data_IF_488600581603
#
_entry.id   IF_488600581603
#
_cell.length_a   1.000
_cell.length_b   1.000
_cell.length_c   1.000
_cell.angle_alpha   90.00
_cell.angle_beta   90.00
_cell.angle_gamma   90.00
#
_symmetry.space_group_name_H-M   'P 1'
#
loop_
_entity.id
_entity.type
_entity.pdbx_description
1 polymer ?
#
# COMPACT_ATOMS: atom_id res chain seq x y z
N UNK A 1 -6.47 21.71 -31.27
CA UNK A 1 -7.29 20.93 -30.74
C UNK A 1 -6.62 19.48 -30.37
N UNK A 2 -5.60 19.29 -29.29
CA UNK A 2 -4.72 18.39 -28.78
C UNK A 2 -5.17 17.23 -28.04
N UNK A 3 -6.29 16.58 -27.88
CA UNK A 3 -6.78 15.64 -27.15
C UNK A 3 -5.90 14.48 -26.83
N UNK A 4 -4.68 14.21 -27.22
CA UNK A 4 -4.23 12.96 -27.70
C UNK A 4 -3.14 12.72 -26.29
N UNK A 5 -2.38 14.25 -25.86
CA UNK A 5 -1.75 14.16 -24.83
C UNK A 5 -1.88 13.68 -23.31
N UNK A 6 -3.57 13.91 -22.86
CA UNK A 6 -4.31 14.21 -21.75
C UNK A 6 -4.52 12.28 -20.71
N UNK A 7 -4.86 12.25 -21.98
CA UNK A 7 -5.30 10.67 -21.76
C UNK A 7 -4.27 9.62 -21.23
N UNK A 8 -3.09 9.57 -21.70
CA UNK A 8 -2.03 8.38 -21.39
C UNK A 8 -1.77 8.64 -19.61
N UNK A 9 -1.68 9.94 -18.82
CA UNK A 9 -1.49 10.40 -18.01
C UNK A 9 -2.91 10.11 -17.16
N UNK A 10 -4.27 10.52 -17.46
CA UNK A 10 -5.17 9.87 -16.31
C UNK A 10 -5.16 8.30 -16.21
N UNK A 11 -4.69 7.57 -17.19
CA UNK A 11 -4.46 5.64 -17.38
C UNK A 11 -3.31 5.56 -16.46
N UNK A 12 -2.03 5.78 -16.09
CA UNK A 12 -1.10 5.97 -15.05
C UNK A 12 -1.45 6.47 -13.97
N UNK A 13 -2.37 7.35 -13.78
CA UNK A 13 -2.83 7.89 -12.16
C UNK A 13 -4.14 6.96 -11.62
N UNK A 14 -4.47 6.07 -12.31
CA UNK A 14 -5.48 5.00 -11.79
C UNK A 14 -4.79 4.12 -11.63
N UNK A 15 -3.91 3.52 -12.68
CA UNK A 15 -3.03 2.34 -12.03
C UNK A 15 -1.98 2.90 -10.82
N UNK A 16 -1.34 3.75 -11.24
CA UNK A 16 -0.88 4.02 -9.47
C UNK A 16 -1.88 4.29 -8.12
N UNK A 17 -3.00 4.98 -8.37
CA UNK A 17 -4.04 4.65 -7.07
C UNK A 17 -4.61 3.24 -6.92
N UNK A 18 -5.31 2.15 -8.02
CA UNK A 18 -4.75 0.73 -7.67
C UNK A 18 -4.06 0.16 -7.08
N UNK A 19 -2.54 0.82 -7.32
CA UNK A 19 -1.21 0.04 -6.90
C UNK A 19 -1.05 0.23 -5.48
N UNK A 20 -2.19 1.49 -5.39
CA UNK A 20 -1.84 2.08 -3.60
C UNK A 20 -2.46 1.73 -2.74
N UNK A 21 -3.51 1.34 -3.36
CA UNK A 21 -4.67 0.91 -2.86
C UNK A 21 -4.53 -0.89 -2.57
N UNK A 22 -4.34 -1.37 -3.29
CA UNK A 22 -3.33 -3.21 -3.61
C UNK A 22 -2.84 -3.43 -2.37
N UNK A 23 -1.56 -2.17 -2.13
CA UNK A 23 -0.46 -2.26 -0.97
C UNK A 23 -1.18 -1.71 0.26
N UNK A 24 -2.01 -0.80 0.39
CA UNK A 24 -2.68 -0.84 1.47
C UNK A 24 -3.59 -2.19 1.91
N UNK A 25 -4.06 -2.84 1.10
CA UNK A 25 -4.82 -4.59 0.83
C UNK A 25 -3.84 -5.11 1.61
N UNK A 26 -2.88 -5.50 1.07
CA UNK A 26 -1.63 -6.19 1.65
C UNK A 26 -0.92 -6.12 2.35
N UNK A 27 -0.96 -4.51 3.26
CA UNK A 27 -0.52 -4.05 4.41
C UNK A 27 -1.44 -4.42 5.82
N UNK A 28 -2.78 -4.48 5.25
CA UNK A 28 -3.88 -4.98 6.06
C UNK A 28 -3.85 -6.31 6.21
N UNK A 29 -3.55 -7.09 5.75
CA UNK A 29 -3.36 -8.92 5.52
C UNK A 29 -2.42 -9.11 6.11
N UNK A 30 -1.19 -7.92 5.94
CA UNK A 30 0.00 -8.26 6.74
C UNK A 30 -0.38 -8.15 8.50
N UNK A 31 -1.21 -6.99 8.43
CA UNK A 31 -1.21 -7.15 9.99
C UNK A 31 -2.46 -8.19 10.15
N UNK A 32 -3.26 -8.85 9.94
CA UNK A 32 -3.81 -9.93 9.97
C UNK A 32 -3.05 -11.28 10.22
N UNK A 33 -1.66 -11.19 9.47
CA UNK A 33 -1.19 -12.33 9.68
C UNK A 33 -0.16 -12.27 10.62
N UNK A 34 0.11 -10.96 11.21
CA UNK A 34 0.85 -10.49 12.28
C UNK A 34 -0.16 -11.24 13.99
N UNK A 35 -1.45 -10.97 13.65
CA UNK A 35 -2.84 -11.54 14.40
C UNK A 35 -2.39 -12.37 14.85
N UNK A 36 -2.65 -13.43 13.73
CA UNK A 36 -2.19 -15.08 13.41
C UNK A 36 -0.97 -15.90 13.87
N UNK A 37 -0.12 -15.01 13.72
CA UNK A 37 1.31 -15.14 14.66
C UNK A 37 1.08 -14.98 16.13
N UNK A 38 0.62 -13.73 16.94
CA UNK A 38 1.05 -13.71 18.41
C UNK A 38 -0.22 -14.53 18.63
N UNK A 39 -1.36 -14.77 17.91
CA UNK A 39 -2.36 -15.83 18.67
C UNK A 39 -1.48 -17.58 18.57
N UNK A 40 -0.56 -17.66 17.67
CA UNK A 40 0.33 -18.75 17.80
C UNK A 40 1.56 -19.02 18.75
N UNK A 41 2.08 -18.04 19.60
CA UNK A 41 3.22 -18.04 20.50
C UNK A 41 4.69 -17.39 20.06
N UNK A 42 4.03 -16.99 18.48
CA UNK A 42 5.12 -16.16 17.73
C UNK A 42 6.41 -15.54 18.56
N UNK A 43 7.42 -15.67 18.63
CA UNK A 43 8.70 -14.77 19.56
C UNK A 43 8.57 -13.37 19.51
N UNK A 44 8.80 -12.18 20.15
CA UNK A 44 8.05 -10.92 20.02
C UNK A 44 8.97 -10.21 19.24
N UNK A 45 10.01 -10.68 18.77
CA UNK A 45 10.84 -10.35 17.73
C UNK A 45 10.64 -10.41 16.33
N UNK A 46 9.64 -11.79 16.34
CA UNK A 46 9.21 -11.86 14.40
C UNK A 46 8.26 -10.93 14.96
N UNK A 47 7.21 -10.93 15.47
CA UNK A 47 6.15 -9.74 15.66
C UNK A 47 6.35 -8.55 15.43
N UNK A 48 7.58 -7.97 15.83
CA UNK A 48 7.77 -6.69 15.51
C UNK A 48 8.37 -6.48 14.38
N UNK A 49 9.07 -7.48 13.91
CA UNK A 49 9.57 -7.13 12.13
C UNK A 49 8.53 -7.31 11.50
N UNK A 50 7.57 -8.46 11.31
CA UNK A 50 6.24 -8.21 11.00
C UNK A 50 5.60 -7.32 11.01
N UNK A 51 5.31 -6.63 12.47
CA UNK A 51 4.73 -5.10 12.31
C UNK A 51 5.02 -4.31 11.83
N UNK A 52 6.24 -3.93 11.55
CA UNK A 52 6.97 -2.90 10.98
C UNK A 52 6.76 -3.10 9.65
N UNK A 53 7.16 -4.07 8.97
CA UNK A 53 6.96 -4.58 7.71
C UNK A 53 5.40 -4.11 7.29
N UNK A 54 4.30 -4.53 8.36
CA UNK A 54 3.00 -4.01 7.73
C UNK A 54 2.92 -2.38 7.53
N UNK A 55 3.34 -1.59 8.48
CA UNK A 55 3.29 -0.15 8.79
C UNK A 55 3.92 0.17 7.55
N UNK A 56 5.00 -0.25 7.21
CA UNK A 56 5.94 0.21 6.46
C UNK A 56 5.22 0.46 4.39
N UNK A 57 4.85 -1.08 4.48
CA UNK A 57 4.28 -1.57 3.21
C UNK A 57 2.72 -0.26 2.95
N UNK A 58 2.05 -0.56 4.41
CA UNK A 58 0.85 0.48 4.39
C UNK A 58 0.95 1.64 3.79
N UNK A 59 1.90 2.18 4.84
CA UNK A 59 2.31 3.42 4.54
C UNK A 59 2.94 4.19 2.89
N UNK A 60 3.65 2.96 2.65
CA UNK A 60 4.54 2.71 0.69
C UNK A 60 2.76 3.10 0.25
N UNK A 61 1.70 2.43 0.24
CA UNK A 61 1.19 2.12 -0.62
C UNK A 61 0.17 3.78 -0.34
N UNK A 62 0.03 4.21 0.88
CA UNK A 62 -0.53 5.95 1.16
C UNK A 62 -0.29 6.39 0.74
N UNK A 63 1.70 6.86 0.76
CA UNK A 63 2.03 8.09 0.32
C UNK A 63 1.92 7.86 -1.21
N UNK A 64 2.09 6.57 -2.17
CA UNK A 64 1.85 6.36 -3.77
C UNK A 64 0.46 6.89 -4.15
N UNK A 65 -0.71 6.81 -3.11
CA UNK A 65 -2.09 7.09 -3.41
C UNK A 65 -2.45 8.24 -3.24
N UNK A 66 -1.87 9.02 -2.02
CA UNK A 66 -1.87 10.84 -1.94
C UNK A 66 -0.45 11.80 -3.14
N UNK A 67 0.71 10.90 -3.23
CA UNK A 67 1.21 11.44 -4.16
C UNK A 67 0.44 11.72 -5.60
N UNK A 68 -0.50 10.59 -6.22
CA UNK A 68 -1.71 10.49 -7.30
C UNK A 68 -2.44 12.17 -7.03
N UNK A 69 -3.17 12.12 -5.93
CA UNK A 69 -4.16 13.07 -5.39
C UNK A 69 -3.52 14.51 -6.00
N UNK A 70 -2.37 14.87 -5.21
CA UNK A 70 -2.09 16.42 -5.10
C UNK A 70 -1.01 16.67 -6.80
N UNK A 71 -0.62 15.43 -7.40
CA UNK A 71 0.05 15.56 -8.68
C UNK A 71 -1.13 16.09 -9.89
N UNK A 72 -2.16 16.86 -9.41
CA UNK A 72 -3.57 17.56 -10.49
C UNK A 72 -3.74 19.43 -10.21
#
# INVERSE_FOLDING_TARGET
>A
MSKGAVQPLVGFRRVVYWIGRGLQGLGLLLVWWVLLMFAGAAGMWVLLYWSLLAVLVFYVGWACATWVKRGG
#
